data_IF_328067623833
#
_entry.id   IF_328067623833
#
_cell.length_a   1.000
_cell.length_b   1.000
_cell.length_c   1.000
_cell.angle_alpha   90.00
_cell.angle_beta   90.00
_cell.angle_gamma   90.00
#
_symmetry.space_group_name_H-M   'P 1'
#
loop_
_entity.id
_entity.type
_entity.pdbx_description
1 polymer ?
#
# COMPACT_ATOMS: atom_id res chain seq x y z
N UNK A 1 -6.31 -14.94 18.40
CA UNK A 1 -5.39 -14.18 18.80
C UNK A 1 -5.60 -12.83 17.04
N UNK A 2 -5.17 -11.65 17.34
CA UNK A 2 -6.21 -10.90 15.83
C UNK A 2 -5.24 -10.33 15.23
N UNK A 3 -4.94 -10.64 14.15
CA UNK A 3 -3.97 -10.10 13.37
C UNK A 3 -4.75 -8.98 12.41
N UNK A 4 -3.78 -8.20 12.23
CA UNK A 4 -4.02 -7.03 11.23
C UNK A 4 -3.93 -7.17 9.86
N UNK A 5 -4.09 -7.16 8.86
CA UNK A 5 -4.28 -7.05 7.25
C UNK A 5 -4.22 -5.44 7.13
N UNK A 6 -2.65 -4.79 6.52
CA UNK A 6 -2.60 -4.07 5.59
C UNK A 6 -2.74 -3.80 4.35
N UNK A 7 -3.68 -3.26 3.31
CA UNK A 7 -3.61 -3.28 1.75
C UNK A 7 -2.66 -2.25 1.16
N UNK A 8 -1.96 -2.23 0.63
CA UNK A 8 -0.92 -1.09 0.02
C UNK A 8 -2.01 -0.49 -1.54
N UNK A 9 -2.03 0.02 -2.33
CA UNK A 9 -2.21 0.76 -3.46
C UNK A 9 -0.92 0.29 -3.84
N UNK A 10 -0.83 -0.13 -5.40
CA UNK A 10 -0.17 0.35 -6.54
C UNK A 10 -0.77 0.60 -7.84
N UNK A 11 0.43 0.94 -8.85
CA UNK A 11 0.02 1.63 -9.86
C UNK A 11 -1.23 2.15 -10.15
N UNK A 12 -1.34 3.87 -9.60
CA UNK A 12 -2.42 4.45 -9.85
C UNK A 12 -2.76 4.85 -11.49
N UNK A 13 -4.10 4.80 -11.84
CA UNK A 13 -4.97 4.98 -12.90
C UNK A 13 -6.06 6.56 -12.82
N UNK A 14 -6.32 6.70 -13.66
CA UNK A 14 -7.29 8.27 -13.72
C UNK A 14 -9.00 7.12 -13.11
N UNK A 15 -9.27 6.03 -13.76
CA UNK A 15 -10.29 5.06 -13.24
C UNK A 15 -9.49 4.18 -12.44
N UNK A 16 -10.19 4.46 -11.21
CA UNK A 16 -9.94 3.14 -10.16
C UNK A 16 -10.98 2.59 -9.88
N UNK A 17 -11.44 1.38 -8.81
CA UNK A 17 -9.56 0.39 -8.71
C UNK A 17 -8.81 0.14 -9.84
N UNK A 18 -7.52 0.57 -10.35
CA UNK A 18 -6.70 -0.15 -11.06
C UNK A 18 -6.52 -1.81 -11.57
N UNK A 19 -6.15 -2.82 -11.97
CA UNK A 19 -6.11 -4.15 -12.51
C UNK A 19 -5.43 -4.55 -11.27
N UNK A 20 -4.14 -4.21 -11.18
CA UNK A 20 -3.16 -4.58 -9.48
C UNK A 20 -3.80 -4.04 -8.55
N UNK A 21 -4.98 -3.10 -8.18
CA UNK A 21 -5.79 -3.01 -6.69
C UNK A 21 -6.75 -3.47 -6.72
N UNK A 22 -7.39 -4.50 -8.04
CA UNK A 22 -8.67 -5.56 -7.63
C UNK A 22 -7.47 -6.82 -6.93
N UNK A 23 -6.32 -7.30 -7.55
CA UNK A 23 -6.27 -8.26 -7.27
C UNK A 23 -5.32 -8.06 -6.10
N UNK A 24 -4.94 -6.65 -5.50
CA UNK A 24 -4.55 -6.93 -4.25
C UNK A 24 -5.56 -6.86 -3.22
N UNK A 25 -7.01 -6.42 -3.36
CA UNK A 25 -7.83 -6.32 -2.81
C UNK A 25 -8.84 -7.65 -2.52
N UNK A 26 -8.77 -8.61 -3.90
CA UNK A 26 -8.49 -10.19 -3.96
C UNK A 26 -8.16 -11.31 -2.71
N UNK A 27 -6.20 -10.63 -2.87
CA UNK A 27 -5.95 -11.23 -1.99
C UNK A 27 -6.29 -11.05 -0.19
N UNK A 28 -5.95 -9.78 -0.04
CA UNK A 28 -6.90 -9.62 1.15
C UNK A 28 -7.74 -9.97 1.85
N UNK A 29 -8.87 -10.05 0.45
CA UNK A 29 -9.91 -10.52 1.01
C UNK A 29 -9.92 -12.20 1.06
N UNK A 30 -9.33 -12.82 0.21
CA UNK A 30 -8.86 -14.42 0.64
C UNK A 30 -8.31 -14.72 1.79
N UNK A 31 -7.27 -13.84 1.94
CA UNK A 31 -6.42 -13.74 3.40
C UNK A 31 -7.47 -14.11 4.45
N UNK A 32 -8.35 -12.77 3.96
CA UNK A 32 -9.08 -12.30 5.36
C UNK A 32 -10.25 -13.83 6.01
N UNK A 33 -10.99 -13.93 4.99
CA UNK A 33 -11.51 -15.25 4.81
C UNK A 33 -10.79 -16.48 5.49
N UNK A 34 -10.02 -16.64 4.88
CA UNK A 34 -8.96 -17.63 5.40
C UNK A 34 -8.60 -17.51 7.03
N UNK A 35 -8.25 -16.42 7.69
CA UNK A 35 -8.06 -16.25 8.85
C UNK A 35 -9.21 -16.19 9.35
N UNK A 36 -10.53 -15.71 8.94
CA UNK A 36 -11.80 -15.73 10.24
C UNK A 36 -11.98 -17.22 10.08
N UNK A 37 -11.99 -18.27 9.02
CA UNK A 37 -12.04 -20.01 9.05
C UNK A 37 -11.63 -20.50 9.98
N UNK A 38 -10.20 -20.27 10.17
CA UNK A 38 -9.33 -20.78 11.44
C UNK A 38 -9.58 -20.10 12.75
N UNK A 39 -10.68 -18.99 13.18
CA UNK A 39 -11.28 -18.51 14.05
C UNK A 39 -10.56 -17.38 14.64
N UNK A 40 -9.54 -16.63 13.77
CA UNK A 40 -8.65 -15.73 13.81
C UNK A 40 -9.44 -14.37 13.75
N UNK A 41 -9.34 -13.49 14.29
CA UNK A 41 -10.16 -11.81 14.36
C UNK A 41 -9.17 -11.77 13.44
N UNK A 42 -9.70 -10.50 12.28
CA UNK A 42 -9.08 -9.54 11.43
C UNK A 42 -9.04 -8.22 12.13
N UNK A 43 -8.26 -7.03 11.51
CA UNK A 43 -8.48 -6.01 11.64
C UNK A 43 -7.86 -5.16 10.27
N UNK A 44 -8.44 -5.20 9.17
CA UNK A 44 -8.17 -4.77 8.10
C UNK A 44 -8.41 -3.34 7.71
N UNK A 45 -6.66 -3.03 7.41
CA UNK A 45 -6.68 -1.26 7.10
C UNK A 45 -6.39 -1.26 5.43
N UNK A 46 -6.62 -0.36 4.75
CA UNK A 46 -7.18 -0.86 3.40
C UNK A 46 -6.59 1.05 2.80
N UNK A 47 -5.83 1.22 2.14
CA UNK A 47 -5.72 2.43 0.98
C UNK A 47 -6.76 2.64 0.05
N UNK A 48 -7.39 3.69 -0.13
CA UNK A 48 -8.33 3.97 -1.28
C UNK A 48 -8.68 3.64 -2.33
N UNK A 49 -7.83 3.35 -3.07
CA UNK A 49 -7.86 2.37 -4.20
C UNK A 49 -7.91 1.17 -3.97
N UNK A 50 -7.55 0.61 -3.60
CA UNK A 50 -7.38 -0.89 -2.50
C UNK A 50 -8.66 -1.53 -2.22
N UNK A 51 -9.81 -0.26 -1.25
CA UNK A 51 -10.92 -0.39 -0.77
C UNK A 51 -11.74 -0.12 -1.86
N UNK A 52 -11.82 0.17 -2.36
CA UNK A 52 -13.10 0.41 -3.44
C UNK A 52 -13.15 -1.05 -4.19
N UNK A 53 -12.41 -1.98 -4.60
CA UNK A 53 -12.35 -2.91 -4.91
C UNK A 53 -12.81 -4.27 -3.89
N UNK A 54 -12.62 -4.36 -2.60
CA UNK A 54 -13.05 -4.80 -1.02
C UNK A 54 -14.27 -5.18 -1.38
N UNK A 55 -14.22 -6.29 -1.07
CA UNK A 55 -16.23 -6.99 -0.94
C UNK A 55 -16.94 -6.17 0.86
N UNK A 56 -15.83 -6.03 1.60
CA UNK A 56 -16.11 -5.85 3.05
C UNK A 56 -15.74 -4.50 3.68
N UNK A 57 -16.13 -3.75 3.52
CA UNK A 57 -15.86 -2.70 4.37
C UNK A 57 -14.50 -2.91 5.22
N UNK A 58 -13.61 -2.58 5.33
CA UNK A 58 -12.71 -2.33 6.29
C UNK A 58 -12.79 -1.47 7.47
N UNK A 59 -12.48 -1.81 8.70
CA UNK A 59 -12.06 -0.83 9.64
C UNK A 59 -11.34 1.06 9.49
N UNK A 60 -10.54 0.88 8.36
CA UNK A 60 -10.39 2.12 8.28
C UNK A 60 -10.06 1.77 6.54
N UNK A 61 -10.36 3.42 6.16
CA UNK A 61 -9.88 3.20 4.63
C UNK A 61 -8.98 4.56 5.01
N UNK A 62 -8.14 4.36 4.18
CA UNK A 62 -6.93 5.64 4.22
C UNK A 62 -7.11 6.56 2.72
N UNK A 63 -6.70 7.92 2.72
CA UNK A 63 -6.80 8.69 1.69
C UNK A 63 -6.03 9.87 1.63
N UNK A 64 -5.82 10.51 0.73
CA UNK A 64 -5.09 11.09 -0.08
C UNK A 64 -5.43 12.39 1.30
N UNK A 65 -6.66 12.99 1.98
CA UNK A 65 -6.33 13.54 3.26
C UNK A 65 -5.76 13.30 4.13
N UNK A 66 -5.47 12.13 4.65
CA UNK A 66 -4.46 11.39 5.46
C UNK A 66 -3.05 11.68 5.26
N UNK A 67 -2.91 12.32 4.27
CA UNK A 67 -1.20 12.55 3.42
C UNK A 67 -0.72 13.46 4.67
N UNK A 68 0.55 13.13 5.30
CA UNK A 68 1.29 14.15 5.85
C UNK A 68 2.37 14.81 4.85
N UNK A 69 3.12 14.66 3.71
CA UNK A 69 3.42 15.07 2.78
C UNK A 69 2.86 15.44 1.67
N UNK A 70 3.40 16.33 1.22
CA UNK A 70 3.17 16.55 -0.53
C UNK A 70 4.16 16.38 -0.87
N UNK A 71 3.93 15.93 -2.37
CA UNK A 71 4.44 15.87 -3.85
C UNK A 71 5.04 17.04 -4.28
N UNK A 72 6.26 17.00 -5.23
CA UNK A 72 6.65 17.89 -5.65
C UNK A 72 6.06 19.24 -6.21
N UNK A 73 4.63 19.23 -6.62
CA UNK A 73 3.94 20.42 -7.01
C UNK A 73 2.59 20.64 -5.56
N UNK A 74 3.57 20.30 -4.46
CA UNK A 74 2.70 20.71 -3.25
C UNK A 74 1.49 20.33 -3.24
N UNK A 75 1.13 19.00 -3.75
CA UNK A 75 -0.43 18.28 -3.67
C UNK A 75 -0.51 17.32 -2.51
N UNK A 76 -1.24 16.90 -1.86
CA UNK A 76 -1.08 16.16 -0.93
C UNK A 76 -0.52 14.37 -1.27
N UNK A 77 0.23 14.14 -0.81
CA UNK A 77 0.96 12.89 -1.22
C UNK A 77 0.74 11.75 -0.48
N UNK A 78 0.24 10.77 -0.32
CA UNK A 78 -0.36 9.64 0.51
C UNK A 78 0.81 8.54 0.45
N UNK A 79 1.46 8.00 1.17
CA UNK A 79 2.71 7.35 0.82
C UNK A 79 2.95 6.07 1.87
N UNK A 80 3.25 5.35 1.63
CA UNK A 80 3.45 4.38 2.62
C UNK A 80 3.62 4.32 3.80
N UNK A 81 4.54 5.28 4.28
CA UNK A 81 4.56 5.25 6.08
C UNK A 81 2.84 6.19 6.21
N UNK A 82 2.72 6.98 5.33
CA UNK A 82 1.61 7.73 5.79
C UNK A 82 0.29 6.62 6.33
N UNK A 83 -0.18 5.60 5.90
CA UNK A 83 -0.99 4.46 5.50
C UNK A 83 -0.97 3.23 6.74
N UNK A 84 0.87 3.42 6.81
CA UNK A 84 1.02 2.52 7.89
C UNK A 84 0.74 2.93 9.65
N UNK A 85 1.60 4.25 9.36
CA UNK A 85 0.85 4.93 10.74
C UNK A 85 -0.31 5.23 11.17
N UNK A 86 -1.32 5.34 10.07
CA UNK A 86 -2.81 5.27 10.53
C UNK A 86 -2.98 3.50 10.39
N UNK A 87 -2.39 2.87 9.86
CA UNK A 87 -2.95 1.33 10.35
C UNK A 87 -2.27 0.68 11.93
N UNK A 88 -1.14 1.34 12.10
CA UNK A 88 -0.65 1.62 13.40
C UNK A 88 -1.50 1.83 14.69
N UNK A 89 -1.86 3.03 14.14
CA UNK A 89 -3.20 3.44 15.50
C UNK A 89 -4.15 2.68 15.58
N UNK A 90 -5.28 2.19 14.72
CA UNK A 90 -5.83 1.16 14.61
C UNK A 90 -5.12 0.05 15.24
N UNK A 91 -4.16 -0.55 14.81
CA UNK A 91 -3.75 -2.14 15.12
C UNK A 91 -3.25 -1.85 16.86
N UNK A 92 -2.92 -0.43 17.37
CA UNK A 92 -2.58 -0.97 18.52
C UNK A 92 -3.96 -0.39 20.15
N UNK A 93 -4.78 -0.17 19.24
CA UNK A 93 -6.64 0.23 19.35
C UNK A 93 -6.79 -1.26 19.96
N UNK A 94 -6.57 -2.18 18.67
CA UNK A 94 -7.57 -3.56 18.54
C UNK A 94 -6.36 -4.87 19.74
N UNK A 95 -5.27 -4.09 20.11
CA UNK A 95 -4.20 -4.90 20.54
C UNK A 95 -4.13 -5.73 19.47
N UNK A 96 -3.45 -5.70 18.24
CA UNK A 96 -2.97 -6.58 17.31
C UNK A 96 -1.62 -6.51 17.83
N UNK A 97 -1.09 -7.91 16.83
CA UNK A 97 0.32 -7.59 17.57
C UNK A 97 0.85 -8.96 16.20
N UNK A 98 0.39 -9.22 15.52
CA UNK A 98 1.13 -9.90 13.85
C UNK A 98 -0.34 -9.49 12.65
N UNK A 99 0.77 -8.94 12.13
CA UNK A 99 0.38 -7.73 10.81
C UNK A 99 0.90 -8.87 9.71
N UNK A 100 -0.10 -8.56 8.41
CA UNK A 100 0.10 -9.12 7.17
C UNK A 100 -0.15 -8.16 6.14
N UNK A 101 0.95 -8.08 6.07
CA UNK A 101 1.21 -7.22 4.53
C UNK A 101 0.60 -7.41 3.01
N UNK A 102 -0.36 -6.78 2.69
CA UNK A 102 -0.69 -6.90 1.12
C UNK A 102 -0.25 -5.91 0.35
N UNK A 103 0.54 -5.90 -0.52
CA UNK A 103 1.52 -5.24 -1.59
C UNK A 103 2.01 -5.91 -3.00
N UNK A 104 1.99 -4.60 -3.70
CA UNK A 104 2.91 -5.63 -4.99
C UNK A 104 4.34 -6.16 -4.57
N UNK A 105 5.29 -6.77 -5.03
CA UNK A 105 5.81 -8.15 -4.64
C UNK A 105 7.31 -7.60 -4.35
N UNK A 106 8.19 -7.92 -4.08
CA UNK A 106 9.34 -7.92 -3.62
C UNK A 106 9.84 -6.26 -2.74
N UNK A 107 9.98 -5.58 -3.85
CA UNK A 107 11.01 -4.16 -3.24
C UNK A 107 9.78 -3.39 -2.28
N UNK A 108 8.39 -3.10 -2.59
CA UNK A 108 7.02 -2.51 -2.30
C UNK A 108 7.34 -3.15 -1.21
N UNK A 109 6.82 -4.64 -1.04
CA UNK A 109 6.27 -5.48 0.65
C UNK A 109 7.45 -5.29 1.50
N UNK A 110 8.42 -5.70 0.78
CA UNK A 110 9.84 -5.51 2.14
C UNK A 110 10.07 -4.59 2.69
N UNK A 111 10.30 -3.41 1.85
CA UNK A 111 10.25 -1.87 2.22
C UNK A 111 8.92 -1.75 3.44
N UNK A 112 7.44 -2.38 3.43
CA UNK A 112 6.68 -1.70 3.87
C UNK A 112 6.53 -2.46 5.52
N UNK A 113 6.82 -4.01 5.20
CA UNK A 113 6.98 -4.65 5.97
C UNK A 113 8.28 -4.55 7.08
N UNK A 114 9.49 -4.03 6.77
CA UNK A 114 10.60 -3.64 7.22
C UNK A 114 10.14 -2.38 8.46
N UNK A 115 9.32 -1.45 8.08
CA UNK A 115 8.46 -0.29 8.85
C UNK A 115 7.54 -0.66 9.35
N UNK A 116 6.83 -2.20 9.34
CA UNK A 116 5.55 -2.47 10.10
C UNK A 116 7.06 -3.53 11.45
N UNK A 117 7.72 -3.93 10.86
CA UNK A 117 8.47 -4.69 11.88
C UNK A 117 9.40 -3.91 12.89
N UNK A 118 9.62 -2.47 12.51
CA UNK A 118 10.39 -1.32 13.06
C UNK A 118 9.47 -0.88 14.15
N UNK A 119 8.06 -0.39 13.68
CA UNK A 119 6.73 -0.18 14.53
C UNK A 119 6.68 -1.18 15.91
N UNK A 120 7.59 -1.98 15.81
CA UNK A 120 7.07 -2.91 17.34
C UNK A 120 6.25 -4.83 16.31
N UNK A 121 5.91 -4.46 15.48
CA UNK A 121 4.76 -5.69 15.08
C UNK A 121 5.21 -6.69 14.63
N UNK A 122 5.12 -7.61 14.67
CA UNK A 122 5.72 -9.52 13.85
C UNK A 122 4.71 -8.99 12.59
N UNK A 123 5.56 -9.55 11.59
CA UNK A 123 5.13 -9.69 10.32
C UNK A 123 5.43 -11.20 10.06
N UNK A 124 3.87 -11.20 9.44
CA UNK A 124 3.29 -12.80 9.36
C UNK A 124 2.84 -12.70 7.46
N UNK A 125 3.93 -13.58 7.10
CA UNK A 125 3.99 -14.26 5.67
C UNK A 125 2.86 -14.77 5.21
N UNK A 126 1.75 -14.80 4.54
CA UNK A 126 0.66 -16.04 3.88
C UNK A 126 1.32 -15.75 2.55
N UNK A 127 0.91 -17.18 1.86
CA UNK A 127 1.51 -17.58 0.27
C UNK A 127 0.03 -17.08 -0.16
N UNK A 128 0.65 -16.04 -1.42
CA UNK A 128 -0.24 -15.30 -2.18
C UNK A 128 0.59 -15.38 -3.79
N UNK A 129 -0.33 -15.10 -4.77
CA UNK A 129 0.07 -15.03 -5.68
C UNK A 129 1.14 -13.70 -6.55
N UNK A 130 1.34 -14.04 -7.61
CA UNK A 130 2.50 -12.42 -7.57
C UNK A 130 1.49 -11.67 -8.49
N UNK A 131 1.26 -10.74 -7.85
CA UNK A 131 0.60 -8.98 -8.11
C UNK A 131 1.71 -8.83 -9.11
N UNK A 132 1.43 -8.89 -10.95
CA UNK A 132 2.54 -8.10 -11.43
C UNK A 132 2.48 -6.69 -11.69
N UNK A 133 3.08 -5.89 -11.87
CA UNK A 133 3.10 -4.63 -12.35
C UNK A 133 2.48 -4.39 -13.82
N UNK A 134 1.47 -2.96 -13.81
CA UNK A 134 0.59 -2.40 -14.62
C UNK A 134 1.71 -1.40 -15.93
N UNK A 135 1.73 -2.47 -16.81
CA UNK A 135 2.75 -2.04 -17.63
C UNK A 135 1.28 -0.91 -19.26
N UNK A 136 0.32 -0.62 -18.67
CA UNK A 136 -0.95 -0.05 -19.80
C UNK A 136 -0.59 1.24 -19.22
N UNK A 137 -0.52 2.50 -20.57
CA UNK A 137 -0.38 3.10 -20.48
C UNK A 137 -1.41 4.56 -19.68
N UNK A 138 -2.37 3.62 -19.40
CA UNK A 138 -3.65 4.22 -18.41
C UNK A 138 -2.91 4.78 -17.04
N UNK A 139 -1.89 3.65 -16.75
CA UNK A 139 -0.92 3.88 -15.64
C UNK A 139 -0.37 5.35 -15.18
N UNK A 140 -0.55 6.22 -14.37
CA UNK A 140 -0.22 7.44 -14.49
C UNK A 140 1.13 7.52 -13.29
N UNK A 141 1.52 6.49 -12.89
CA UNK A 141 3.08 6.38 -12.13
C UNK A 141 3.79 5.34 -12.99
N UNK A 142 4.55 5.81 -13.71
CA UNK A 142 5.91 5.50 -14.85
C UNK A 142 6.41 4.02 -13.95
N UNK A 143 6.68 4.47 -13.00
CA UNK A 143 7.89 3.45 -12.22
C UNK A 143 6.73 2.05 -11.59
N UNK A 144 5.65 2.26 -11.67
CA UNK A 144 4.70 0.94 -11.78
C UNK A 144 4.42 -0.02 -12.67
N UNK A 145 5.34 0.57 -14.14
CA UNK A 145 5.25 -0.28 -14.93
C UNK A 145 6.49 -1.15 -15.28
N UNK A 146 7.37 -1.84 -14.18
CA UNK A 146 7.83 -2.73 -14.64
C UNK A 146 9.06 -2.74 -13.24
N UNK A 147 9.77 -3.68 -13.24
CA UNK A 147 10.58 -3.14 -11.85
C UNK A 147 11.71 -2.90 -12.37
N UNK A 148 12.62 -2.54 -13.40
CA UNK A 148 14.10 -1.31 -13.48
C UNK A 148 13.28 -0.19 -13.38
N UNK A 149 11.73 -0.10 -13.99
CA UNK A 149 11.50 1.53 -13.67
C UNK A 149 11.18 1.80 -12.12
N UNK A 150 10.66 0.87 -11.41
CA UNK A 150 10.75 0.59 -9.92
C UNK A 150 12.09 0.98 -9.19
N UNK A 151 12.67 0.45 -9.51
CA UNK A 151 14.15 0.72 -9.13
C UNK A 151 14.88 1.35 -9.38
N UNK A 152 14.61 1.79 -10.84
CA UNK A 152 15.10 3.48 -10.94
C UNK A 152 14.33 4.69 -9.70
N UNK A 153 12.64 4.51 -9.70
CA UNK A 153 12.10 5.39 -8.98
C UNK A 153 12.88 5.17 -7.62
N UNK A 154 13.14 4.22 -6.74
CA UNK A 154 13.37 3.97 -5.79
C UNK A 154 15.14 5.19 -5.67
N UNK A 155 16.18 4.22 -6.57
CA UNK A 155 17.44 5.45 -6.69
C UNK A 155 16.89 6.75 -6.24
N UNK A 156 16.16 7.30 -7.24
CA UNK A 156 15.41 8.73 -7.36
C UNK A 156 14.89 9.38 -6.14
N UNK A 157 14.12 8.41 -5.52
CA UNK A 157 13.97 8.71 -4.29
C UNK A 157 15.06 8.78 -3.03
N UNK A 158 16.62 8.57 -3.47
CA UNK A 158 17.16 7.98 -2.56
C UNK A 158 17.51 8.95 -2.67
N UNK A 159 17.97 9.63 -3.76
CA UNK A 159 18.91 10.79 -3.80
C UNK A 159 18.23 12.13 -3.55
N UNK A 160 16.85 11.85 -3.48
CA UNK A 160 15.79 13.28 -3.42
C UNK A 160 16.18 13.52 -1.79
N UNK A 161 16.11 12.39 -1.11
CA UNK A 161 16.45 11.82 0.46
C UNK A 161 18.21 12.49 0.59
N UNK A 162 18.98 12.09 0.23
CA UNK A 162 20.36 12.89 0.42
C UNK A 162 20.47 14.39 -0.02
N UNK A 163 19.88 15.11 -1.46
CA UNK A 163 19.54 16.07 -1.25
C UNK A 163 18.97 16.97 -0.90
N UNK A 164 17.80 16.46 0.42
CA UNK A 164 16.89 17.18 0.67
C UNK A 164 15.51 17.53 -0.52
N UNK A 165 15.45 17.40 -1.25
CA UNK A 165 14.84 17.19 -2.65
C UNK A 165 13.31 16.58 -2.00
N UNK A 166 12.02 17.11 -2.72
CA UNK A 166 11.25 16.27 -2.17
C UNK A 166 11.12 15.94 -4.12
N UNK A 167 11.38 14.67 -4.24
CA UNK A 167 11.14 13.99 -5.66
C UNK A 167 9.76 13.23 -5.55
N UNK A 168 8.73 12.96 -4.40
CA UNK A 168 7.26 11.88 -4.69
C UNK A 168 6.66 12.36 -5.69
N UNK A 169 6.12 11.76 -6.06
CA UNK A 169 5.79 11.19 -7.81
C UNK A 169 6.19 11.89 -8.88
N UNK A 170 7.55 11.83 -8.93
CA UNK A 170 8.35 12.45 -10.07
C UNK A 170 7.71 11.93 -11.51
N UNK A 171 7.34 12.55 -12.39
CA UNK A 171 6.72 11.71 -13.38
C UNK A 171 5.48 11.59 -13.50
N UNK A 172 4.75 11.19 -12.59
CA UNK A 172 3.46 10.82 -12.40
C UNK A 172 2.79 12.07 -13.12
N UNK A 173 1.80 11.43 -13.96
CA UNK A 173 1.20 11.83 -14.99
C UNK A 173 -0.09 12.27 -14.01
N UNK A 174 -0.58 13.77 -14.64
CA UNK A 174 -1.74 15.11 -14.34
C UNK A 174 -2.76 13.89 -13.64
N UNK A 175 -3.66 13.32 -12.92
CA UNK A 175 -5.08 13.18 -12.89
C UNK A 175 -5.88 13.87 -14.03
N UNK A 176 -6.40 13.50 -15.50
CA UNK A 176 -7.52 14.30 -15.75
C UNK A 176 -8.29 14.75 -14.80
N UNK A 177 -9.19 16.18 -14.90
CA UNK A 177 -10.12 16.44 -13.69
C UNK A 177 -11.67 16.47 -14.87
#
# INVERSE_FOLDING_TARGET
MTTGIVVLAFAKRAEEPSPVNIKLAQFADELDDFLQQMGEPTVVVAQWETALALPTQPWLVVTQKDATNMDRNGKPYLDTQDLLNKAFEVFHEFGVKDVAVVANRFLHKQAAEAIVRKAGFNVVGYGGGVIAFDKSPLNLQWWCKGPVRFVAYLGIQFVGKLTRQNLHGIGEKPHPH
#
